data_IF_929720570128
#
_entry.id   IF_929720570128
#
_cell.length_a   1.000
_cell.length_b   1.000
_cell.length_c   1.000
_cell.angle_alpha   90.00
_cell.angle_beta   90.00
_cell.angle_gamma   90.00
#
_symmetry.space_group_name_H-M   'P 1'
#
loop_
_entity.id
_entity.type
_entity.pdbx_description
1 polymer ?
#
# COMPACT_ATOMS: atom_id res chain seq x y z
N UNK A 1 14.35 21.64 -4.94
CA UNK A 1 13.66 20.29 -5.20
C UNK A 1 13.43 20.10 -5.92
N UNK A 2 14.37 19.15 -6.24
CA UNK A 2 14.04 18.56 -8.00
C UNK A 2 13.18 17.43 -8.36
N UNK A 3 11.90 17.86 -9.22
CA UNK A 3 10.69 17.63 -9.11
C UNK A 3 11.07 16.32 -10.17
N UNK A 4 11.19 14.74 -9.48
CA UNK A 4 11.27 14.02 -10.46
C UNK A 4 10.14 13.31 -11.04
N UNK A 5 10.40 13.98 -12.68
CA UNK A 5 9.34 13.84 -13.75
C UNK A 5 9.34 12.18 -13.62
N UNK A 6 7.87 11.84 -13.25
CA UNK A 6 7.42 10.23 -13.51
C UNK A 6 7.19 10.18 -15.02
N UNK A 7 7.82 8.74 -15.37
CA UNK A 7 7.31 8.03 -16.02
C UNK A 7 6.46 8.01 -16.95
N UNK A 8 6.12 7.57 -17.93
CA UNK A 8 4.78 7.04 -18.80
C UNK A 8 4.08 5.80 -17.49
N UNK A 9 4.95 5.12 -17.53
CA UNK A 9 4.19 3.48 -16.53
C UNK A 9 4.34 3.68 -15.29
N UNK A 10 5.43 4.65 -15.08
CA UNK A 10 4.85 5.16 -13.19
C UNK A 10 3.48 5.97 -13.39
N UNK A 11 3.19 7.20 -13.76
CA UNK A 11 1.80 7.53 -14.62
C UNK A 11 0.36 6.73 -14.41
N UNK A 12 0.99 5.29 -15.08
CA UNK A 12 -0.05 4.40 -15.30
C UNK A 12 -0.70 3.58 -14.22
N UNK A 13 0.41 3.01 -13.50
CA UNK A 13 0.55 2.63 -12.22
C UNK A 13 0.05 3.42 -10.97
N UNK A 14 0.64 4.58 -10.80
CA UNK A 14 -0.62 5.84 -9.62
C UNK A 14 -1.66 5.66 -10.53
N UNK A 15 -2.41 5.66 -11.56
CA UNK A 15 -3.82 5.68 -12.03
C UNK A 15 -3.87 4.23 -11.29
N UNK A 16 -3.76 3.10 -11.58
CA UNK A 16 -4.12 1.64 -11.30
C UNK A 16 -4.10 1.86 -9.98
N UNK A 17 -2.92 2.12 -9.08
CA UNK A 17 -3.29 2.60 -7.44
C UNK A 17 -4.37 2.97 -6.72
N UNK A 18 -4.62 4.22 -7.06
CA UNK A 18 -5.93 5.30 -7.07
C UNK A 18 -6.94 4.68 -7.45
N UNK A 19 -7.14 3.87 -8.76
CA UNK A 19 -8.85 2.79 -8.46
C UNK A 19 -8.76 2.15 -7.97
N UNK A 20 -7.71 1.20 -7.38
CA UNK A 20 -7.40 0.04 -6.32
C UNK A 20 -8.15 0.51 -5.29
N UNK A 21 -7.55 1.85 -4.64
CA UNK A 21 -7.75 2.37 -3.48
C UNK A 21 -8.62 3.36 -3.48
N UNK A 22 -9.81 3.40 -4.71
CA UNK A 22 -10.36 4.81 -4.43
C UNK A 22 -11.39 4.52 -3.25
N UNK A 23 -11.48 3.36 -2.77
CA UNK A 23 -12.76 3.09 -1.69
C UNK A 23 -12.01 3.18 -0.36
N UNK A 24 -10.86 3.62 -0.12
CA UNK A 24 -10.20 3.79 1.16
C UNK A 24 -10.04 5.46 1.76
N UNK A 25 -10.91 6.15 2.47
CA UNK A 25 -10.68 7.19 2.38
C UNK A 25 -9.11 8.23 3.24
N UNK A 26 -8.32 7.21 3.65
CA UNK A 26 -7.48 7.34 4.80
C UNK A 26 -6.18 7.40 3.58
N UNK A 27 -6.81 6.38 2.34
CA UNK A 27 -5.17 6.52 1.61
C UNK A 27 -5.25 7.29 0.59
N UNK A 28 -4.68 8.05 0.38
CA UNK A 28 -3.77 9.00 -0.99
C UNK A 28 -2.46 8.93 -1.80
N UNK A 29 -2.34 8.44 -2.77
CA UNK A 29 -1.38 7.73 -3.33
C UNK A 29 -0.97 8.88 -4.61
N UNK A 30 0.03 9.29 -4.05
CA UNK A 30 0.58 10.70 -5.35
C UNK A 30 1.89 10.09 -5.75
N UNK A 31 2.57 9.57 -5.29
CA UNK A 31 4.02 8.95 -5.55
C UNK A 31 4.19 7.57 -4.80
N UNK A 32 5.77 7.18 -5.52
CA UNK A 32 6.03 5.95 -5.14
C UNK A 32 6.85 5.84 -3.94
N UNK A 33 7.40 6.99 -3.02
CA UNK A 33 7.89 7.41 -1.84
C UNK A 33 7.20 7.32 -0.57
N UNK A 34 7.05 8.90 -0.43
CA UNK A 34 6.01 9.38 0.89
C UNK A 34 4.57 8.84 1.13
N UNK A 35 4.26 8.40 -0.26
CA UNK A 35 3.02 7.86 -0.19
C UNK A 35 2.91 6.47 0.44
N UNK A 36 3.91 5.80 0.27
CA UNK A 36 3.49 4.65 1.04
C UNK A 36 3.80 4.03 2.46
N UNK A 37 4.55 4.99 3.30
CA UNK A 37 5.79 5.13 4.02
C UNK A 37 4.47 4.85 5.39
N UNK A 38 3.30 5.01 5.54
CA UNK A 38 2.38 4.98 6.80
C UNK A 38 1.85 3.27 6.83
N UNK A 39 2.18 2.82 5.60
CA UNK A 39 1.59 1.45 5.41
C UNK A 39 0.22 1.19 4.78
N UNK A 40 -0.86 1.78 4.55
CA UNK A 40 -1.87 2.12 4.32
C UNK A 40 -2.27 1.91 3.04
N UNK A 41 -1.21 2.37 1.68
CA UNK A 41 -1.53 1.95 0.98
C UNK A 41 -0.88 0.76 0.53
N UNK A 42 -0.78 -0.02 0.83
CA UNK A 42 -0.08 -1.76 1.12
C UNK A 42 -1.23 -2.46 1.22
N UNK A 43 -2.14 -2.11 2.72
CA UNK A 43 -2.69 -3.10 2.96
C UNK A 43 -4.14 -2.48 2.19
N UNK A 44 -4.26 -1.77 1.47
CA UNK A 44 -5.46 -1.32 0.74
C UNK A 44 -5.14 -1.65 -0.79
N UNK A 45 -4.05 -2.04 -1.26
CA UNK A 45 -4.45 -2.96 -2.27
C UNK A 45 -4.75 -4.16 -2.13
N UNK A 46 -4.13 -5.46 -0.93
CA UNK A 46 -3.95 -5.97 -0.58
C UNK A 46 -5.40 -6.58 -0.28
N UNK A 47 -6.45 -5.68 0.66
CA UNK A 47 -7.99 -5.61 0.55
C UNK A 47 -8.80 -5.55 -0.45
N UNK A 48 -8.20 -4.40 -1.61
CA UNK A 48 -9.07 -4.49 -2.67
C UNK A 48 -9.04 -5.35 -3.85
N UNK A 49 -8.37 -6.49 -3.43
CA UNK A 49 -8.16 -7.42 -4.32
C UNK A 49 -8.78 -8.55 -3.80
N UNK A 50 -8.41 -8.64 -2.51
CA UNK A 50 -8.69 -9.97 -1.53
C UNK A 50 -9.38 -9.33 -0.02
N UNK A 51 -10.69 -8.98 -0.28
CA UNK A 51 -10.78 -8.58 1.32
C UNK A 51 -11.12 -9.36 2.16
N UNK A 52 -11.18 -10.65 2.25
CA UNK A 52 -11.27 -11.96 2.88
C UNK A 52 -9.84 -11.99 3.53
N UNK A 53 -8.74 -11.37 3.01
CA UNK A 53 -7.27 -11.65 3.61
C UNK A 53 -6.65 -10.80 4.90
N UNK A 54 -7.59 -9.79 4.99
CA UNK A 54 -7.56 -8.81 6.60
C UNK A 54 -8.72 -7.61 6.94
N UNK A 55 -8.67 -7.38 7.69
CA UNK A 55 -9.80 -6.52 8.30
C UNK A 55 -8.89 -5.17 8.11
N UNK A 56 -9.99 -4.01 7.77
CA UNK A 56 -9.19 -3.45 6.78
C UNK A 56 -9.67 -1.87 8.31
N UNK A 57 -10.71 -2.32 8.97
CA UNK A 57 -11.05 -1.17 10.32
C UNK A 57 -9.68 -1.35 11.20
N UNK A 58 -9.26 -2.94 11.40
CA UNK A 58 -8.31 -3.19 12.35
C UNK A 58 -7.38 -2.56 11.52
N UNK A 59 -6.56 -2.47 10.49
CA UNK A 59 -5.33 -1.79 10.29
C UNK A 59 -5.29 -0.24 10.58
N UNK A 60 -6.45 0.16 9.88
CA UNK A 60 -6.57 1.12 9.53
C UNK A 60 -6.77 2.38 11.32
N UNK A 61 -7.07 1.71 12.79
CA UNK A 61 -6.95 2.14 13.74
C UNK A 61 -5.91 1.64 14.32
N UNK A 62 -4.67 0.87 13.65
CA UNK A 62 -2.98 0.59 14.25
C UNK A 62 -2.42 2.11 14.07
N UNK A 63 -1.75 2.21 15.13
CA UNK A 63 -0.94 3.84 15.06
C UNK A 63 0.46 3.46 14.57
N UNK A 64 1.10 2.32 14.26
CA UNK A 64 2.66 2.35 13.87
C UNK A 64 2.66 1.99 12.70
N UNK A 65 3.44 2.69 11.73
CA UNK A 65 3.66 2.86 10.38
C UNK A 65 4.39 1.18 10.14
N UNK A 66 5.00 0.62 11.06
CA UNK A 66 6.14 -0.45 10.50
C UNK A 66 5.16 -1.51 11.16
N UNK A 67 4.00 -1.73 11.90
CA UNK A 67 3.24 -2.52 12.44
C UNK A 67 2.28 -2.88 10.74
N UNK A 68 1.92 -1.93 10.31
CA UNK A 68 1.33 -1.67 9.09
C UNK A 68 1.63 -2.25 7.52
N UNK A 69 2.74 -1.90 7.61
CA UNK A 69 3.99 -2.17 6.50
C UNK A 69 3.97 -3.76 6.72
N UNK A 70 4.74 -4.20 8.12
CA UNK A 70 4.81 -5.86 8.21
C UNK A 70 3.39 -6.78 8.07
N UNK A 71 2.21 -6.09 8.83
CA UNK A 71 1.15 -7.23 8.62
C UNK A 71 0.88 -6.85 6.96
N UNK A 72 1.16 -5.94 6.06
CA UNK A 72 0.64 -5.89 4.80
C UNK A 72 1.67 -7.41 3.55
N UNK A 73 2.75 -6.88 4.17
CA UNK A 73 4.53 -7.78 3.74
C UNK A 73 4.07 -9.50 4.06
N UNK A 74 3.61 -9.33 5.04
CA UNK A 74 3.74 -11.05 5.55
C UNK A 74 2.14 -11.58 4.87
N UNK A 75 0.96 -10.90 5.24
CA UNK A 75 -0.02 -10.96 4.46
C UNK A 75 0.27 -11.77 2.74
N UNK A 76 1.03 -10.50 2.03
CA UNK A 76 1.18 -10.71 0.56
C UNK A 76 2.31 -11.97 0.55
N UNK A 77 3.18 -12.37 1.56
CA UNK A 77 4.13 -13.69 1.58
C UNK A 77 3.18 -14.72 1.32
N UNK A 78 2.38 -14.42 2.92
CA UNK A 78 1.64 -16.47 3.15
C UNK A 78 0.60 -16.72 2.26
N UNK A 79 -0.24 -15.77 1.49
CA UNK A 79 -1.49 -15.83 0.38
C UNK A 79 -1.19 -15.67 -0.80
N UNK A 80 -0.26 -14.63 -1.37
CA UNK A 80 -0.26 -14.49 -2.34
C UNK A 80 1.07 -14.89 -2.83
N UNK A 81 1.77 -15.31 -2.01
CA UNK A 81 3.35 -15.56 -2.65
C UNK A 81 4.42 -14.57 -3.55
N UNK A 82 3.82 -13.49 -2.55
CA UNK A 82 4.91 -12.34 -2.65
C UNK A 82 5.91 -12.13 -1.82
N UNK A 83 7.71 -12.11 -2.16
CA UNK A 83 8.10 -11.67 -1.82
C UNK A 83 8.95 -10.75 -0.84
N UNK A 84 8.66 -10.39 0.37
CA UNK A 84 9.42 -8.97 0.69
C UNK A 84 10.66 -8.87 0.40
N UNK A 85 10.12 -7.47 -0.46
CA UNK A 85 11.60 -6.31 -0.70
C UNK A 85 12.07 -5.60 0.14
N UNK A 86 11.04 -5.01 0.49
CA UNK A 86 11.21 -3.96 1.81
C UNK A 86 11.04 -4.50 3.42
N UNK A 87 12.04 -3.79 4.14
CA UNK A 87 12.15 -3.71 5.32
C UNK A 87 11.68 -2.27 6.04
N UNK A 88 10.49 -2.81 7.42
CA UNK A 88 9.92 -1.98 7.66
C UNK A 88 11.19 -1.22 8.61
N UNK A 89 11.57 -0.43 8.36
CA UNK A 89 12.34 0.31 9.68
C UNK A 89 12.41 1.85 9.06
#
# INVERSE_FOLDING_TARGET
MAGLQQTNSEKILLSWVRQSTRNYPQVNVINFTSSWSDGLAFNALLHSHRPDLLDWNAVASQQSPVQRLDHAFNIARQHLGIEKLLDPE
#
